data_IF_235832272135
#
_entry.id   IF_235832272135
#
_cell.length_a   1.000
_cell.length_b   1.000
_cell.length_c   1.000
_cell.angle_alpha   90.00
_cell.angle_beta   90.00
_cell.angle_gamma   90.00
#
_symmetry.space_group_name_H-M   'P 1'
#
loop_
_entity.id
_entity.type
_entity.pdbx_description
1 polymer ?
#
# COMPACT_ATOMS: atom_id res chain seq x y z
N UNK A 1 -0.65 -9.13 -23.21
CA UNK A 1 -1.21 -9.36 -21.99
C UNK A 1 -0.93 -7.89 -20.90
N UNK A 2 -1.54 -6.80 -21.06
CA UNK A 2 -1.26 -5.36 -19.98
C UNK A 2 -1.26 -5.88 -18.48
N UNK A 3 -0.90 -5.91 -17.67
CA UNK A 3 -1.46 -6.26 -16.57
C UNK A 3 -1.73 -4.69 -15.78
N UNK A 4 -2.85 -4.60 -15.65
CA UNK A 4 -3.60 -3.51 -15.06
C UNK A 4 -3.17 -3.44 -13.54
N UNK A 5 -3.07 -1.81 -13.34
CA UNK A 5 -2.77 -1.43 -12.06
C UNK A 5 -3.16 -1.87 -11.03
N UNK A 6 -4.13 -1.93 -10.98
CA UNK A 6 -5.04 -2.96 -9.57
C UNK A 6 -4.84 -4.65 -9.79
N UNK A 7 -3.98 -5.36 -10.61
CA UNK A 7 -3.42 -6.49 -10.64
C UNK A 7 -2.20 -6.30 -9.77
N UNK A 8 -1.66 -5.38 -10.14
CA UNK A 8 0.19 -5.10 -9.54
C UNK A 8 -0.22 -4.75 -8.09
N UNK A 9 -1.32 -3.99 -7.95
CA UNK A 9 -1.21 -3.62 -6.34
C UNK A 9 -1.58 -4.63 -5.70
N UNK A 10 -3.03 -5.21 -5.55
CA UNK A 10 -3.19 -6.36 -5.53
C UNK A 10 -1.92 -7.36 -5.29
N UNK A 11 -1.28 -7.39 -5.65
CA UNK A 11 -0.12 -8.43 -5.97
C UNK A 11 0.57 -8.24 -4.73
N UNK A 12 1.11 -7.20 -4.58
CA UNK A 12 1.80 -6.45 -3.80
C UNK A 12 1.63 -6.34 -2.37
N UNK A 13 0.00 -5.95 -2.23
CA UNK A 13 -0.84 -6.29 -0.67
C UNK A 13 -1.02 -7.44 -0.41
N UNK A 14 -1.03 -8.23 -1.10
CA UNK A 14 -0.74 -9.99 -0.51
C UNK A 14 0.77 -10.13 -0.43
N UNK A 15 1.84 -9.79 -0.28
CA UNK A 15 2.97 -9.52 -0.11
C UNK A 15 2.98 -8.85 1.04
N UNK A 16 2.46 -7.93 1.26
CA UNK A 16 2.18 -7.35 2.44
C UNK A 16 1.39 -8.14 3.85
N UNK A 17 0.36 -8.61 2.95
CA UNK A 17 -0.09 -9.36 3.65
C UNK A 17 0.41 -10.55 4.54
N UNK A 18 1.24 -11.41 3.95
CA UNK A 18 2.19 -12.72 4.12
C UNK A 18 3.12 -12.10 4.77
N UNK A 19 3.64 -10.95 4.89
CA UNK A 19 4.88 -10.24 5.92
C UNK A 19 4.39 -10.07 7.40
N UNK A 20 2.97 -9.46 7.51
CA UNK A 20 2.46 -8.98 8.54
C UNK A 20 1.93 -10.62 9.41
N UNK A 21 1.66 -11.44 8.93
CA UNK A 21 1.29 -12.85 9.26
C UNK A 21 2.35 -13.47 9.35
N UNK A 22 3.81 -13.38 9.20
CA UNK A 22 4.64 -13.84 9.90
C UNK A 22 5.13 -13.18 10.97
N UNK A 23 4.55 -11.66 10.91
CA UNK A 23 4.83 -11.22 12.39
C UNK A 23 4.15 -11.61 13.17
N UNK A 24 3.22 -12.17 13.14
CA UNK A 24 1.99 -12.09 14.24
C UNK A 24 2.46 -13.94 14.55
N UNK A 25 2.53 -14.27 13.43
CA UNK A 25 3.59 -15.94 14.08
C UNK A 25 4.76 -15.48 15.05
N UNK A 26 5.46 -14.84 14.34
CA UNK A 26 6.99 -15.35 15.13
C UNK A 26 6.93 -13.66 16.47
N UNK A 27 6.06 -12.97 16.74
CA UNK A 27 6.35 -12.20 17.74
C UNK A 27 5.49 -12.38 19.01
N UNK A 28 4.96 -13.34 19.14
CA UNK A 28 3.96 -14.39 20.33
C UNK A 28 3.30 -13.56 20.98
N UNK A 29 3.26 -13.21 22.45
CA UNK A 29 2.16 -12.60 23.14
C UNK A 29 2.01 -10.58 22.73
N UNK A 30 3.65 -10.19 22.28
CA UNK A 30 3.49 -8.67 22.08
C UNK A 30 3.27 -8.16 20.51
N UNK A 31 3.58 -9.48 19.93
CA UNK A 31 3.23 -8.91 18.52
C UNK A 31 2.70 -7.72 17.77
N UNK A 32 1.27 -7.36 18.67
CA UNK A 32 1.19 -6.46 18.44
C UNK A 32 1.82 -4.87 18.71
N UNK A 33 2.51 -5.10 19.67
CA UNK A 33 3.52 -3.76 19.87
C UNK A 33 4.42 -3.27 18.62
N UNK A 34 4.71 -4.07 17.71
CA UNK A 34 5.41 -3.62 16.30
C UNK A 34 4.45 -2.92 15.57
N UNK A 35 2.90 -2.96 15.86
CA UNK A 35 2.68 -1.61 14.78
C UNK A 35 3.05 -0.27 15.17
N UNK A 36 3.09 -0.31 16.39
CA UNK A 36 4.42 1.12 16.98
C UNK A 36 6.09 1.51 16.13
N UNK A 37 6.09 0.33 16.11
CA UNK A 37 7.84 0.36 15.69
C UNK A 37 8.46 0.91 14.28
N UNK A 38 9.12 2.29 14.41
CA UNK A 38 9.30 2.85 13.22
C UNK A 38 10.93 2.66 12.94
N UNK A 39 11.25 3.34 12.00
CA UNK A 39 13.12 2.98 11.46
C UNK A 39 13.76 4.56 12.37
N UNK A 40 13.27 5.71 12.32
CA UNK A 40 13.84 7.01 12.85
C UNK A 40 12.64 7.63 13.55
N UNK A 41 13.27 8.34 14.38
CA UNK A 41 12.12 9.23 15.25
C UNK A 41 10.81 10.21 14.54
N UNK A 42 10.97 10.34 13.28
CA UNK A 42 10.80 11.05 12.27
C UNK A 42 9.98 10.71 11.37
N UNK A 43 9.96 9.09 11.45
CA UNK A 43 9.42 8.67 10.91
C UNK A 43 7.82 8.10 11.15
N UNK A 44 7.10 7.76 10.11
CA UNK A 44 5.61 6.95 10.62
C UNK A 44 5.73 5.87 11.03
N UNK A 45 5.27 4.83 11.83
CA UNK A 45 5.03 4.08 12.27
C UNK A 45 4.47 2.79 11.63
N UNK A 46 5.23 1.60 11.71
CA UNK A 46 4.26 0.59 11.00
C UNK A 46 2.93 0.75 10.68
N UNK A 47 1.71 0.85 11.66
CA UNK A 47 0.24 1.10 11.41
C UNK A 47 -0.01 2.11 10.31
N UNK A 48 0.94 3.26 10.34
CA UNK A 48 0.91 4.11 10.02
C UNK A 48 1.43 4.13 7.79
N UNK A 49 2.10 2.99 8.19
CA UNK A 49 3.21 2.19 6.81
C UNK A 49 2.13 1.45 6.34
N UNK A 50 1.30 0.64 6.63
CA UNK A 50 0.12 -0.45 5.86
C UNK A 50 -0.85 0.83 5.53
N UNK A 51 -1.75 1.64 6.35
CA UNK A 51 -2.47 2.22 5.89
C UNK A 51 -2.12 3.29 4.80
N UNK A 52 -1.19 3.56 4.62
CA UNK A 52 -0.39 4.12 3.22
C UNK A 52 -0.61 3.34 2.49
N UNK A 53 -0.05 2.26 2.66
CA UNK A 53 0.48 1.38 0.94
C UNK A 53 -1.15 1.09 0.65
N UNK A 54 -2.20 0.43 1.76
CA UNK A 54 -3.64 0.40 1.40
C UNK A 54 -4.07 1.94 0.58
N UNK A 55 -3.90 2.56 0.98
CA UNK A 55 -4.55 3.99 0.79
C UNK A 55 -3.76 4.34 -1.12
N UNK A 56 -2.87 4.27 -1.18
CA UNK A 56 -2.52 4.56 -2.09
C UNK A 56 -2.94 3.39 -3.58
N UNK A 57 -2.80 1.90 -3.11
CA UNK A 57 -3.53 1.15 -3.55
C UNK A 57 -4.81 1.35 -4.51
N UNK A 58 -5.78 1.87 -3.22
CA UNK A 58 -7.06 1.99 -3.72
C UNK A 58 -7.27 3.36 -4.45
N UNK A 59 -6.59 4.58 -4.20
CA UNK A 59 -6.74 6.10 -4.76
C UNK A 59 -6.03 5.88 -5.52
N UNK A 60 -5.09 4.86 -6.53
CA UNK A 60 -4.35 5.43 -8.14
C UNK A 60 -5.89 5.43 -8.59
N UNK A 61 -6.04 3.97 -8.72
CA UNK A 61 -7.15 3.32 -9.68
C UNK A 61 -8.03 4.56 -10.28
N UNK A 62 -8.81 4.95 -9.26
CA UNK A 62 -9.58 6.21 -9.07
C UNK A 62 -9.00 7.49 -9.85
N UNK A 63 -8.00 7.75 -9.68
CA UNK A 63 -7.63 9.03 -9.94
C UNK A 63 -6.63 8.52 -11.86
N UNK A 64 -6.82 7.39 -12.25
CA UNK A 64 -6.41 6.85 -13.26
C UNK A 64 -7.51 7.15 -13.99
N UNK A 65 -8.73 6.66 -13.84
CA UNK A 65 -10.11 7.03 -14.01
C UNK A 65 -10.67 8.26 -13.95
N UNK A 66 -10.16 9.21 -13.65
CA UNK A 66 -10.83 11.00 -13.55
C UNK A 66 -11.80 10.63 -12.21
N UNK A 67 -12.12 9.48 -11.90
CA UNK A 67 -13.00 9.28 -10.46
C UNK A 67 -13.09 10.27 -9.05
N UNK A 68 -13.80 10.72 -8.69
CA UNK A 68 -13.26 11.10 -7.30
C UNK A 68 -13.26 10.28 -6.38
N UNK A 69 -12.14 9.93 -5.48
CA UNK A 69 -11.55 8.80 -4.45
C UNK A 69 -12.94 9.07 -3.64
N UNK A 70 -13.49 7.92 -3.28
CA UNK A 70 -15.18 7.47 -2.27
C UNK A 70 -14.60 8.08 -0.67
N UNK A 71 -15.22 8.39 0.15
CA UNK A 71 -14.83 8.76 1.19
C UNK A 71 -14.80 7.62 2.29
N UNK A 72 -15.26 6.73 1.34
CA UNK A 72 -15.25 5.02 2.23
C UNK A 72 -13.98 4.84 1.83
N UNK A 73 -12.91 4.85 0.92
CA UNK A 73 -11.86 4.81 0.81
C UNK A 73 -10.75 5.46 1.81
N UNK A 74 -11.44 6.66 1.97
CA UNK A 74 -10.11 7.47 3.11
C UNK A 74 -11.33 7.13 4.19
N UNK A 75 -11.69 6.67 4.77
CA UNK A 75 -12.71 6.96 5.98
C UNK A 75 -11.86 5.51 6.48
N UNK A 76 -11.27 4.51 5.59
CA UNK A 76 -11.10 3.10 5.56
C UNK A 76 -9.49 2.98 6.21
N UNK A 77 -9.16 3.88 5.68
CA UNK A 77 -7.77 4.44 5.70
C UNK A 77 -7.38 5.20 7.10
N UNK A 78 -8.07 6.81 7.53
CA UNK A 78 -8.14 7.17 8.64
C UNK A 78 -8.18 6.67 10.05
N UNK A 79 -9.57 5.18 9.33
CA UNK A 79 -9.52 4.72 11.07
C UNK A 79 -8.05 3.78 11.81
N UNK A 80 -7.21 4.17 10.85
CA UNK A 80 -5.77 2.93 10.96
C UNK A 80 -5.30 3.95 11.68
N UNK A 81 -5.20 5.36 11.67
CA UNK A 81 -3.83 6.40 12.18
C UNK A 81 -4.22 7.10 12.93
N UNK A 82 -4.16 6.37 14.13
CA UNK A 82 -4.23 7.01 14.96
C UNK A 82 -2.94 6.59 15.84
N UNK A 83 -2.25 7.50 15.99
CA UNK A 83 -0.53 7.32 16.85
C UNK A 83 -1.02 6.44 18.45
N UNK A 84 -1.63 7.22 18.81
CA UNK A 84 -1.45 6.87 19.95
C UNK A 84 -2.36 5.41 20.57
N UNK A 85 -3.25 5.17 19.55
CA UNK A 85 -3.73 3.68 19.24
C UNK A 85 -3.36 2.68 17.79
N UNK A 86 -1.84 2.45 17.64
CA UNK A 86 -1.54 1.79 16.50
C UNK A 86 -2.34 0.67 16.03
N UNK A 87 -3.20 0.25 17.04
CA UNK A 87 -3.93 -1.15 16.52
C UNK A 87 -3.53 -2.70 16.32
N UNK A 88 -4.03 -3.41 16.11
CA UNK A 88 -3.15 -5.08 16.02
C UNK A 88 -3.03 -5.66 14.65
N UNK A 89 -1.94 -6.32 14.27
CA UNK A 89 -1.93 -6.82 13.26
C UNK A 89 -2.39 -7.65 12.59
N UNK A 90 -4.00 -8.12 13.69
CA UNK A 90 -5.31 -8.73 13.10
C UNK A 90 -5.89 -7.45 12.54
N UNK A 91 -6.15 -7.03 12.80
CA UNK A 91 -7.02 -5.25 11.83
C UNK A 91 -5.79 -5.27 10.92
N UNK A 92 -4.96 -4.93 10.73
CA UNK A 92 -3.69 -4.37 9.62
C UNK A 92 -4.11 -5.05 8.75
N UNK A 93 -4.19 -6.74 8.64
CA UNK A 93 -4.05 -7.58 8.07
C UNK A 93 -5.47 -7.66 7.20
N UNK A 94 -6.98 -7.49 7.64
CA UNK A 94 -8.06 -7.21 7.86
C UNK A 94 -8.25 -6.04 6.58
N UNK A 95 -7.50 -4.81 6.88
CA UNK A 95 -7.65 -3.33 6.31
C UNK A 95 -7.04 -4.04 4.72
N UNK A 96 -5.96 -4.77 4.94
CA UNK A 96 -5.15 -5.57 3.38
C UNK A 96 -6.04 -6.42 2.91
N UNK A 97 -6.63 -7.40 3.39
CA UNK A 97 -7.57 -8.37 2.60
C UNK A 97 -8.75 -7.42 2.19
N UNK A 98 -9.03 -6.34 2.35
CA UNK A 98 -10.36 -5.34 2.10
C UNK A 98 -9.99 -4.86 1.00
N UNK A 99 -9.05 -4.26 1.09
CA UNK A 99 -8.40 -3.24 -0.12
C UNK A 99 -7.97 -4.75 -1.55
N UNK A 100 -7.66 -5.66 -1.15
CA UNK A 100 -7.25 -6.65 -1.81
C UNK A 100 -8.82 -6.90 -2.89
N UNK A 101 -9.82 -7.05 -1.99
CA UNK A 101 -11.47 -8.02 -2.46
C UNK A 101 -11.93 -6.87 -3.28
N UNK A 102 -11.51 -5.13 -2.68
CA UNK A 102 -11.94 -4.29 -3.53
C UNK A 102 -11.36 -3.70 -5.25
N UNK A 103 -10.19 -4.24 -4.94
CA UNK A 103 -8.84 -4.02 -6.25
C UNK A 103 -9.58 -5.48 -7.44
N UNK A 104 -9.81 -6.68 -6.66
CA UNK A 104 -10.41 -7.66 -7.63
C UNK A 104 -11.78 -7.37 -8.48
N UNK A 105 -12.28 -6.73 -7.68
CA UNK A 105 -13.86 -6.03 -8.33
C UNK A 105 -13.77 -4.76 -9.02
N UNK A 106 -12.78 -4.21 -8.94
CA UNK A 106 -12.77 -2.94 -9.77
C UNK A 106 -12.62 -3.06 -11.11
N UNK A 107 -13.27 -2.03 -11.67
CA UNK A 107 -12.61 -1.80 -13.36
C UNK A 107 -11.45 -1.38 -13.83
N UNK A 108 -11.04 -2.12 -14.52
CA UNK A 108 -9.55 -1.89 -15.20
C UNK A 108 -9.02 -0.61 -15.17
N UNK A 109 -7.88 -0.20 -14.54
CA UNK A 109 -7.59 0.96 -14.71
C UNK A 109 -5.89 1.22 -14.98
N UNK A 110 -5.77 1.31 -16.57
CA UNK A 110 -4.52 1.56 -17.06
C UNK A 110 -4.24 2.82 -17.11
N UNK A 111 -2.58 2.65 -17.35
CA UNK A 111 -1.99 3.84 -17.52
C UNK A 111 -2.00 4.33 -18.97
N UNK A 112 -3.26 4.25 -19.74
CA UNK A 112 -3.14 4.21 -21.21
C UNK A 112 -3.90 6.00 -20.97
N UNK A 113 -3.53 6.98 -21.91
CA UNK A 113 -4.01 8.45 -21.71
C UNK A 113 -5.34 8.32 -21.66
N UNK A 114 -5.39 9.39 -20.74
CA UNK A 114 -6.73 9.41 -20.11
C UNK A 114 -7.14 10.74 -21.37
N UNK A 115 -6.95 10.05 -22.39
CA UNK A 115 -6.98 11.35 -23.65
C UNK A 115 -5.93 12.58 -22.92
N UNK A 116 -6.38 13.82 -23.15
CA UNK A 116 -5.74 14.88 -22.68
C UNK A 116 -6.15 15.50 -21.40
N UNK A 117 -6.46 14.81 -20.60
CA UNK A 117 -7.08 14.94 -19.34
C UNK A 117 -5.89 14.75 -18.56
N UNK A 118 -5.77 15.27 -17.22
CA UNK A 118 -4.26 15.49 -16.15
C UNK A 118 -5.17 15.04 -15.23
N UNK A 119 -4.46 14.08 -14.21
CA UNK A 119 -4.01 13.43 -13.34
C UNK A 119 -3.93 14.73 -12.42
N UNK A 120 -4.84 15.36 -11.39
CA UNK A 120 -4.66 16.75 -10.29
C UNK A 120 -4.30 16.05 -9.31
N UNK A 121 -3.39 16.66 -8.61
CA UNK A 121 -3.01 16.59 -7.37
C UNK A 121 -2.82 17.75 -6.21
N UNK A 122 -4.06 18.37 -5.66
CA UNK A 122 -4.16 19.18 -4.37
C UNK A 122 -2.93 18.66 -3.29
N UNK A 123 -2.32 19.46 -2.92
CA UNK A 123 -1.27 19.91 -1.47
C UNK A 123 -1.02 21.15 -1.06
N UNK A 124 -1.33 21.48 0.39
CA UNK A 124 -0.90 22.41 0.64
C UNK A 124 0.03 23.59 0.16
N UNK A 125 1.26 23.16 -0.50
CA UNK A 125 2.26 23.87 -1.32
C UNK A 125 1.89 24.18 -2.83
N UNK A 126 0.55 23.63 -3.53
CA UNK A 126 0.38 23.21 -4.88
C UNK A 126 -0.83 22.45 -5.11
N UNK A 127 -0.90 22.64 -6.55
CA UNK A 127 -1.66 21.69 -7.50
C UNK A 127 -0.89 21.39 -8.49
N UNK A 128 -0.48 19.90 -8.33
CA UNK A 128 0.09 19.00 -9.37
C UNK A 128 -0.54 18.50 -10.49
N UNK A 129 -0.05 18.75 -12.04
CA UNK A 129 -1.20 18.30 -12.95
C UNK A 129 -0.12 17.35 -13.45
N UNK A 130 -0.65 15.94 -14.00
CA UNK A 130 0.61 15.40 -14.85
C UNK A 130 -0.23 14.21 -15.47
N UNK A 131 -0.06 13.93 -17.00
CA UNK A 131 -0.32 12.65 -17.31
C UNK A 131 -0.44 11.65 -16.90
N UNK A 132 -1.81 10.62 -17.17
CA UNK A 132 -1.44 9.29 -16.66
C UNK A 132 -0.47 8.46 -16.71
N UNK A 133 0.81 8.41 -17.67
CA UNK A 133 1.60 7.87 -17.72
C UNK A 133 2.65 8.89 -16.70
N UNK A 134 2.81 10.06 -16.54
CA UNK A 134 3.83 10.39 -15.55
C UNK A 134 2.87 10.35 -13.76
N UNK A 135 2.05 10.52 -14.21
CA UNK A 135 1.36 10.21 -12.65
C UNK A 135 1.59 8.62 -12.26
N UNK A 136 1.60 7.71 -12.84
CA UNK A 136 2.28 6.30 -12.61
C UNK A 136 3.49 5.94 -12.47
N UNK A 137 4.29 6.53 -13.02
CA UNK A 137 5.47 6.35 -13.34
C UNK A 137 6.14 7.34 -12.41
N UNK A 138 6.36 8.86 -11.82
CA UNK A 138 6.83 9.52 -11.47
C UNK A 138 5.96 10.08 -10.00
N UNK A 139 4.92 9.36 -9.50
CA UNK A 139 3.91 9.48 -8.59
C UNK A 139 3.98 8.27 -7.68
N UNK A 140 2.54 7.61 -8.30
CA UNK A 140 2.01 6.87 -7.56
C UNK A 140 2.99 5.24 -7.55
N UNK A 141 3.63 5.43 -8.36
CA UNK A 141 4.58 3.98 -7.83
C UNK A 141 5.56 3.86 -7.07
N UNK A 142 6.09 5.14 -6.92
CA UNK A 142 7.10 5.65 -5.52
C UNK A 142 6.08 5.31 -4.53
N UNK A 143 4.95 6.12 -4.39
CA UNK A 143 4.22 6.54 -3.17
C UNK A 143 3.83 5.02 -2.79
N UNK A 144 3.41 4.28 -3.48
CA UNK A 144 2.81 3.04 -2.79
C UNK A 144 3.98 2.07 -2.56
N UNK A 145 5.17 1.69 -3.12
CA UNK A 145 6.06 0.68 -2.95
C UNK A 145 6.81 1.36 -2.14
N UNK A 146 7.28 2.59 -1.65
CA UNK A 146 7.49 3.33 -0.34
C UNK A 146 7.71 2.44 0.70
N UNK A 147 5.93 2.84 1.01
CA UNK A 147 5.28 2.16 2.55
C UNK A 147 4.97 0.72 2.42
N UNK A 148 5.37 0.15 1.41
CA UNK A 148 5.47 -1.69 1.53
C UNK A 148 6.73 -1.57 1.57
N UNK A 149 7.73 -1.32 1.20
CA UNK A 149 9.25 -1.31 1.46
C UNK A 149 9.07 -0.89 3.13
N UNK A 150 9.28 0.09 3.43
CA UNK A 150 9.01 0.91 4.71
C UNK A 150 8.68 -0.70 5.64
N UNK A 151 7.53 -0.69 5.61
CA UNK A 151 6.60 -1.49 6.29
C UNK A 151 8.01 -2.77 6.46
N UNK A 152 8.16 -3.68 5.25
CA UNK A 152 9.27 -4.88 5.17
C UNK A 152 10.15 -4.64 6.33
N UNK A 153 10.78 -3.05 6.14
CA UNK A 153 11.95 -2.35 6.85
C UNK A 153 12.14 -2.64 8.39
N UNK A 154 11.15 -1.88 8.63
CA UNK A 154 10.51 -1.99 10.36
C UNK A 154 10.23 -3.41 10.88
N UNK A 155 9.71 -4.25 10.12
CA UNK A 155 9.28 -5.87 10.59
C UNK A 155 11.01 -6.27 10.13
N UNK A 156 11.48 -6.40 9.32
CA UNK A 156 13.16 -6.98 9.34
C UNK A 156 14.15 -6.08 10.17
N UNK A 157 13.75 -4.87 10.81
CA UNK A 157 14.79 -4.44 11.65
C UNK A 157 14.01 -4.55 13.06
N UNK A 158 12.75 -5.61 13.61
CA UNK A 158 12.23 -5.74 14.62
C UNK A 158 12.43 -6.82 14.93
N UNK A 159 13.31 -7.86 13.94
CA UNK A 159 14.08 -9.44 13.95
C UNK A 159 12.97 -10.00 13.47
N UNK A 160 12.16 -9.89 12.60
CA UNK A 160 11.36 -10.95 11.91
C UNK A 160 11.83 -11.61 10.89
N UNK A 161 11.92 -12.85 11.15
CA UNK A 161 12.75 -13.47 10.05
C UNK A 161 12.04 -13.56 8.53
N UNK A 162 12.11 -12.53 7.90
CA UNK A 162 11.49 -12.22 6.54
C UNK A 162 12.67 -11.80 5.52
N UNK A 163 13.09 -12.34 4.16
CA UNK A 163 13.75 -11.70 3.36
C UNK A 163 13.71 -11.36 2.14
N UNK A 164 14.21 -10.83 1.09
CA UNK A 164 14.23 -10.57 -0.11
C UNK A 164 13.15 -11.80 -0.87
N UNK A 165 13.03 -12.77 -0.88
CA UNK A 165 11.85 -13.88 -1.02
C UNK A 165 11.02 -13.93 -0.57
N UNK A 166 10.71 -12.98 0.27
CA UNK A 166 9.30 -12.66 0.67
C UNK A 166 8.55 -11.58 0.25
N UNK A 167 9.57 -10.39 -0.11
CA UNK A 167 9.15 -8.84 -0.60
C UNK A 167 9.14 -9.40 -1.91
N UNK A 168 9.28 -10.12 -2.91
CA UNK A 168 9.50 -10.38 -4.22
C UNK A 168 9.41 -12.01 -4.19
N UNK A 169 7.88 -12.73 -3.84
CA UNK A 169 8.03 -14.21 -4.53
C UNK A 169 8.37 -14.78 -5.61
N UNK A 170 9.12 -15.93 -5.92
CA UNK A 170 9.33 -16.03 -7.09
C UNK A 170 8.26 -16.55 -7.67
N UNK A 171 7.06 -17.26 -7.40
CA UNK A 171 6.10 -17.59 -7.72
C UNK A 171 5.17 -17.14 -8.62
N UNK A 172 5.71 -15.43 -8.78
CA UNK A 172 4.86 -14.86 -9.34
C UNK A 172 5.48 -14.75 -11.23
N UNK A 173 6.71 -15.32 -11.00
CA UNK A 173 7.49 -15.07 -12.22
C UNK A 173 7.39 -16.26 -12.62
N UNK A 174 7.47 -16.80 -14.40
CA UNK A 174 7.37 -17.78 -15.14
C UNK A 174 9.20 -17.82 -15.25
N UNK A 175 9.36 -18.64 -14.06
CA UNK A 175 10.96 -19.69 -14.63
C UNK A 175 10.90 -20.39 -15.44
N UNK A 176 11.84 -19.40 -16.91
CA UNK A 176 11.89 -19.98 -17.78
C UNK A 176 12.49 -21.15 -18.08
#
# INVERSE_FOLDING_TARGET
MQLSVAETFSGTLRTLDSLLEKAADQGGKDADELMSARLAPDMYPLATQVCFAVYHALEIPHRLRGEPVPESVVAHVMAGLDPDNPGTLAAARARVADAIAILETAPAANPTPLGDAMVRIEQPNGTFAMTGEQYVRDWAMHQFYFHVMTAYAILRAAGIAIGKADYMPFARFKVA
#
